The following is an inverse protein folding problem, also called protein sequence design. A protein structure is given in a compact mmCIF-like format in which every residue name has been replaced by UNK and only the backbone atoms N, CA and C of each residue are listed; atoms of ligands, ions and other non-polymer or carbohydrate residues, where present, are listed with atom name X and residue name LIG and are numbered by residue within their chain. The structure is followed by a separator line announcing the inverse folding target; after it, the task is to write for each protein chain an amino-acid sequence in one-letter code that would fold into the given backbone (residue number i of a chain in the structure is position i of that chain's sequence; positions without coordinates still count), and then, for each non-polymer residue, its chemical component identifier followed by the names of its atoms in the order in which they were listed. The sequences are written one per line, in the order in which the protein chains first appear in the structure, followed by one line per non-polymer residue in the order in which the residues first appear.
data_IF_683149926263
#
_entry.id   IF_683149926263
#
_cell.length_a   1.000
_cell.length_b   1.000
_cell.length_c   1.000
_cell.angle_alpha   90.00
_cell.angle_beta   90.00
_cell.angle_gamma   90.00
#
_symmetry.space_group_name_H-M   'P 1'
#
loop_
_entity.id
_entity.type
_entity.pdbx_description
1 polymer ?
#
# COMPACT_ATOMS: atom_id res chain seq x y z
N UNK A 1 -21.05 24.33 2.53
CA UNK A 1 -20.88 23.49 1.79
C UNK A 1 -20.54 24.13 0.35
N UNK A 2 -21.21 25.53 -0.03
CA UNK A 2 -21.73 25.69 -1.44
C UNK A 2 -20.29 26.56 -2.37
N UNK A 3 -19.36 26.74 -1.63
CA UNK A 3 -17.76 27.66 -2.07
C UNK A 3 -16.76 26.29 -2.33
N UNK A 4 -16.99 24.77 -1.09
CA UNK A 4 -16.11 23.99 -1.69
C UNK A 4 -16.34 22.50 -1.37
N UNK A 5 -17.14 22.36 -3.01
CA UNK A 5 -17.94 20.86 -2.60
C UNK A 5 -16.87 20.04 -2.29
N UNK A 6 -15.90 19.78 -2.68
CA UNK A 6 -14.25 18.77 -2.92
C UNK A 6 -13.62 18.88 -1.49
N UNK A 7 -13.94 19.42 -0.77
CA UNK A 7 -13.38 19.98 0.77
C UNK A 7 -14.14 18.97 1.56
N UNK A 8 -15.72 19.13 1.28
CA UNK A 8 -16.59 18.15 2.10
C UNK A 8 -16.41 16.62 2.08
N UNK A 9 -15.89 16.35 0.48
CA UNK A 9 -15.55 14.74 0.06
C UNK A 9 -14.10 14.57 0.57
N UNK A 10 -12.66 15.30 0.51
CA UNK A 10 -11.94 15.25 1.52
C UNK A 10 -12.06 14.80 2.93
N UNK A 11 -12.64 15.87 3.52
CA UNK A 11 -13.15 15.67 5.15
C UNK A 11 -14.04 14.00 5.48
N UNK A 12 -14.80 13.81 4.55
CA UNK A 12 -15.40 12.51 4.58
C UNK A 12 -14.36 11.42 3.77
N UNK A 13 -13.56 11.45 3.71
CA UNK A 13 -12.22 10.27 3.53
C UNK A 13 -11.59 10.25 4.53
N UNK A 14 -11.10 11.81 5.02
CA UNK A 14 -10.24 11.61 6.09
C UNK A 14 -11.04 10.89 7.72
N UNK A 15 -12.42 10.97 7.78
CA UNK A 15 -13.17 10.82 8.73
C UNK A 15 -13.30 9.17 8.24
N UNK A 16 -13.53 8.75 7.26
CA UNK A 16 -13.31 6.75 6.72
C UNK A 16 -11.83 6.39 7.13
N UNK A 17 -11.02 7.52 7.12
CA UNK A 17 -9.70 6.80 7.36
C UNK A 17 -9.74 6.55 8.63
N UNK A 18 -9.62 7.41 9.59
CA UNK A 18 -9.90 7.15 10.99
C UNK A 18 -10.76 6.80 11.55
N UNK A 19 -11.48 6.64 11.03
CA UNK A 19 -12.73 5.29 11.96
C UNK A 19 -12.21 3.98 11.31
N UNK A 20 -11.39 3.91 9.96
CA UNK A 20 -11.18 2.71 9.76
C UNK A 20 -12.34 1.59 8.90
N UNK A 21 -11.89 0.44 8.74
CA UNK A 21 -10.27 0.09 8.30
C UNK A 21 -9.73 0.58 7.97
N UNK A 22 -8.19 0.99 7.72
CA UNK A 22 -7.06 1.38 7.06
C UNK A 22 -6.19 0.41 6.94
N UNK A 23 -5.91 0.12 5.49
CA UNK A 23 -5.15 -0.88 5.07
C UNK A 23 -3.74 0.03 4.75
N UNK A 24 -2.56 -1.22 4.54
CA UNK A 24 -1.30 -0.90 4.65
C UNK A 24 -0.73 -1.67 3.34
N UNK A 25 -0.24 -0.99 2.25
CA UNK A 25 0.09 -1.91 1.52
C UNK A 25 1.68 -1.69 1.18
N UNK A 26 2.38 -2.62 1.62
CA UNK A 26 3.32 -3.04 1.49
C UNK A 26 4.12 -3.21 0.32
N UNK A 27 5.14 -2.99 -0.85
CA UNK A 27 5.61 -2.98 -2.11
C UNK A 27 6.59 -3.44 -2.01
N UNK A 28 7.12 -4.80 -1.49
CA UNK A 28 8.84 -4.96 -1.72
C UNK A 28 9.43 -5.39 -3.04
N UNK A 29 10.19 -4.74 -3.68
CA UNK A 29 10.76 -4.74 -5.35
C UNK A 29 11.18 -3.74 -5.98
N UNK A 30 11.62 -3.55 -6.61
CA UNK A 30 12.33 -2.15 -7.28
C UNK A 30 11.61 -1.54 -8.20
N UNK A 31 12.02 -0.25 -7.66
CA UNK A 31 11.13 0.91 -8.47
C UNK A 31 10.56 0.63 -9.99
N UNK A 32 11.45 0.56 -10.73
CA UNK A 32 11.70 0.43 -12.17
C UNK A 32 11.23 -0.83 -12.66
N UNK A 33 11.14 -1.74 -11.94
CA UNK A 33 11.10 -3.01 -12.76
C UNK A 33 9.27 -3.48 -13.14
N UNK A 34 9.06 -4.28 -13.99
CA UNK A 34 8.42 -3.84 -14.38
C UNK A 34 6.47 -4.93 -13.84
N UNK A 35 7.30 -5.87 -12.67
CA UNK A 35 6.25 -6.45 -11.93
C UNK A 35 6.00 -5.32 -10.68
N UNK A 36 6.87 -4.52 -10.14
CA UNK A 36 6.52 -3.51 -8.99
C UNK A 36 5.32 -2.19 -9.77
N UNK A 37 5.93 -1.79 -10.74
CA UNK A 37 5.13 -1.10 -12.24
C UNK A 37 3.58 -1.69 -11.93
N UNK A 38 3.55 -2.79 -12.73
CA UNK A 38 2.80 -3.87 -12.33
C UNK A 38 1.11 -3.64 -10.98
N UNK A 39 2.41 -3.91 -10.25
CA UNK A 39 1.45 -3.79 -8.75
C UNK A 39 0.65 -2.26 -8.66
N UNK A 40 1.69 -1.52 -8.46
CA UNK A 40 1.33 -0.10 -8.63
C UNK A 40 0.29 0.26 -9.46
N UNK A 41 0.26 -0.16 -10.45
CA UNK A 41 -0.80 0.52 -11.89
C UNK A 41 -2.07 -0.71 -11.00
N UNK A 42 -2.02 -1.52 -10.51
CA UNK A 42 -3.55 -2.19 -10.11
C UNK A 42 -4.09 -1.18 -9.12
N UNK A 43 -3.23 -0.77 -8.19
CA UNK A 43 -3.44 -0.37 -6.70
C UNK A 43 -3.86 1.30 -7.28
N UNK A 44 -3.48 2.35 -8.35
CA UNK A 44 -3.95 3.36 -8.20
C UNK A 44 -5.53 3.06 -9.54
N UNK A 45 -5.49 1.82 -9.69
CA UNK A 45 -6.70 1.82 -10.71
C UNK A 45 -7.65 1.92 -9.90
N UNK A 46 -7.74 1.78 -8.58
CA UNK A 46 -8.96 1.20 -7.52
C UNK A 46 -8.99 2.79 -6.56
N UNK A 47 -10.15 3.36 -6.46
CA UNK A 47 -10.29 4.43 -5.18
C UNK A 47 -10.63 3.74 -3.72
N UNK A 48 -9.62 3.49 -3.00
CA UNK A 48 -9.60 3.14 -1.91
C UNK A 48 -9.28 4.02 -0.63
N UNK A 49 -9.84 5.01 -0.32
CA UNK A 49 -9.85 6.24 0.64
C UNK A 49 -8.94 5.87 1.34
N UNK A 50 -9.05 4.61 2.08
CA UNK A 50 -8.31 4.11 3.10
C UNK A 50 -6.97 3.49 3.45
N UNK A 51 -6.57 4.05 2.34
CA UNK A 51 -5.46 3.01 1.98
C UNK A 51 -3.90 4.04 2.40
N UNK A 52 -3.05 3.23 2.40
CA UNK A 52 -1.16 3.71 2.99
C UNK A 52 -0.61 2.48 1.83
N UNK A 53 0.46 3.51 0.96
CA UNK A 53 1.06 2.31 -0.14
C UNK A 53 2.40 2.80 0.43
N UNK A 54 3.09 2.01 0.72
CA UNK A 54 4.70 1.97 0.83
C UNK A 54 5.22 1.32 -0.01
N UNK A 55 6.51 1.77 -1.26
CA UNK A 55 7.06 0.83 -2.09
C UNK A 55 8.79 0.97 -1.16
N UNK A 56 9.06 -0.17 -0.80
CA UNK A 56 10.29 -0.69 -0.64
C UNK A 56 11.43 -1.59 -1.24
N UNK A 57 12.41 -0.79 -2.22
CA UNK A 57 13.45 -1.45 -2.41
C UNK A 57 13.42 -2.50 -2.16
N UNK A 58 14.25 -3.76 -2.35
CA UNK A 58 15.57 -5.22 -2.01
C UNK A 58 16.39 -4.34 -1.60
N UNK A 59 17.28 -5.24 -0.59
CA UNK A 59 18.69 -4.45 0.10
C UNK A 59 18.09 -3.86 1.38
N UNK A 60 19.09 -3.61 2.14
CA UNK A 60 19.35 -2.67 3.17
C UNK A 60 19.47 -0.80 3.43
N UNK A 61 19.71 -0.37 2.22
CA UNK A 61 19.40 0.95 1.70
C UNK A 61 18.42 1.24 1.38
N UNK A 62 17.40 0.79 1.89
CA UNK A 62 16.11 1.07 1.52
C UNK A 62 15.43 2.89 1.74
N UNK A 63 15.65 4.03 1.26
CA UNK A 63 15.32 5.46 1.88
C UNK A 63 13.72 5.35 2.88
N UNK A 64 12.43 4.02 2.35
CA UNK A 64 11.56 3.98 3.00
C UNK A 64 11.81 3.64 4.60
N UNK A 65 12.82 2.98 4.75
CA UNK A 65 13.57 2.34 6.20
C UNK A 65 13.80 3.89 7.16
N UNK A 66 13.75 4.54 6.67
CA UNK A 66 14.29 5.93 7.55
C UNK A 66 13.06 6.77 8.38
N UNK A 67 11.65 6.73 7.43
CA UNK A 67 10.80 7.31 8.09
C UNK A 67 9.74 6.21 8.10
N UNK A 68 10.22 4.98 8.30
CA UNK A 68 9.12 4.02 8.27
C UNK A 68 9.88 2.51 8.63
N UNK A 69 10.43 2.35 10.00
CA UNK A 69 11.34 1.51 9.94
C UNK A 69 10.82 -0.06 9.81
N UNK A 70 9.66 0.22 10.69
CA UNK A 70 9.18 -1.34 10.63
C UNK A 70 9.39 -2.51 9.22
N UNK A 71 9.20 -1.64 8.10
CA UNK A 71 9.38 -1.78 6.71
C UNK A 71 10.63 -2.76 6.29
N UNK A 72 11.76 -2.88 7.20
CA UNK A 72 13.15 -3.33 7.24
C UNK A 72 12.63 -4.91 6.99
N UNK A 73 12.25 -5.31 7.71
CA UNK A 73 11.44 -6.74 7.96
C UNK A 73 10.64 -7.75 7.01
N UNK A 74 10.37 -6.84 6.17
CA UNK A 74 9.49 -7.27 4.59
C UNK A 74 10.72 -7.38 3.95
N UNK A 75 10.69 -8.82 3.04
CA UNK A 75 11.50 -9.43 2.02
C UNK A 75 10.60 -9.86 0.44
N UNK A 76 11.60 -9.64 -0.34
CA UNK A 76 10.77 -10.69 -1.44
C UNK A 76 10.91 -11.74 -0.71
N UNK A 77 9.57 -12.67 -1.72
CA UNK A 77 9.62 -13.76 -1.66
C UNK A 77 9.69 -14.70 -3.21
N UNK A 78 10.63 -16.07 -3.00
CA UNK A 78 10.89 -16.61 -4.45
C UNK A 78 11.65 -15.36 -5.76
N UNK A 79 12.22 -14.33 -5.06
CA UNK A 79 13.38 -13.26 -5.46
C UNK A 79 11.83 -12.11 -6.88
N UNK A 80 11.03 -12.43 -6.26
CA UNK A 80 9.58 -11.08 -7.03
C UNK A 80 9.19 -10.64 -5.85
N UNK A 81 8.57 -9.21 -6.83
CA UNK A 81 7.64 -8.72 -6.29
C UNK A 81 7.04 -9.08 -5.32
N UNK A 82 6.92 -8.38 -3.91
CA UNK A 82 6.44 -9.38 -3.01
C UNK A 82 5.25 -8.12 -2.43
N UNK A 83 3.79 -8.28 -2.18
CA UNK A 83 3.34 -7.00 -1.36
C UNK A 83 2.93 -8.19 0.32
N UNK A 84 2.57 -7.29 1.03
CA UNK A 84 2.35 -7.54 1.82
C UNK A 84 1.11 -6.27 2.59
N UNK A 85 -0.43 -6.80 2.60
CA UNK A 85 -1.68 -5.89 3.00
C UNK A 85 -1.75 -6.42 4.89
N UNK A 86 -1.21 -5.11 4.98
CA UNK A 86 -1.33 -5.29 6.49
C UNK A 86 -2.68 -4.01 7.15
N UNK A 87 -3.51 -4.76 8.32
CA UNK A 87 -4.65 -4.09 9.10
C UNK A 87 -4.78 -4.30 10.20
N UNK A 88 -4.19 -3.22 11.30
CA UNK A 88 -4.11 -3.03 12.52
C UNK A 88 -3.15 -3.76 13.35
N UNK A 89 -1.95 -3.71 12.63
CA UNK A 89 -0.49 -3.97 12.74
C UNK A 89 -0.02 -5.47 12.34
N UNK A 90 -1.43 -6.09 11.69
CA UNK A 90 -1.00 -7.57 10.98
C UNK A 90 -1.24 -8.01 9.65
N UNK A 91 -0.54 -8.73 9.34
CA UNK A 91 -0.27 -8.70 7.52
C UNK A 91 -0.94 -10.23 7.37
N UNK A 92 -1.91 -10.01 6.02
CA UNK A 92 -2.13 -11.18 5.41
C UNK A 92 -1.13 -11.90 4.95
N UNK A 93 -1.62 -13.15 4.32
CA UNK A 93 -0.28 -13.82 3.79
C UNK A 93 0.16 -13.20 2.79
N UNK A 94 1.72 -12.94 2.48
CA UNK A 94 2.11 -11.65 0.75
C UNK A 94 2.09 -12.62 -0.07
N UNK A 95 1.68 -11.89 -0.94
CA UNK A 95 1.05 -12.29 -2.97
C UNK A 95 2.19 -11.49 -3.45
N UNK A 96 2.26 -12.33 -4.86
CA UNK A 96 2.88 -11.71 -5.84
C UNK A 96 1.67 -11.65 -6.57
N UNK A 97 0.65 -11.23 -6.76
CA UNK A 97 -0.29 -11.44 -7.78
C UNK A 97 -1.10 -10.41 -7.20
N UNK A 98 -1.15 -9.19 -8.42
CA UNK A 98 -2.21 -8.09 -8.31
C UNK A 98 -3.90 -8.15 -7.89
N UNK A 99 -4.34 -9.23 -8.46
CA UNK A 99 -5.10 -9.27 -7.97
C UNK A 99 -5.72 -9.72 -6.72
N UNK A 100 -4.92 -10.68 -6.37
CA UNK A 100 -4.89 -11.36 -4.60
C UNK A 100 -4.96 -10.26 -3.25
N UNK A 101 -3.67 -8.90 -4.39
CA UNK A 101 -3.91 -7.79 -3.26
C UNK A 101 -4.86 -7.28 -3.24
N UNK A 102 -5.46 -7.10 -4.44
CA UNK A 102 -6.74 -6.16 -4.33
C UNK A 102 -7.77 -6.65 -3.87
N UNK A 103 -8.41 -7.64 -3.60
CA UNK A 103 -8.94 -9.10 -2.90
C UNK A 103 -8.81 -8.83 -1.28
N UNK A 104 -7.64 -8.24 -0.75
CA UNK A 104 -7.31 -8.11 0.38
C UNK A 104 -7.38 -6.83 0.77
N UNK A 105 -8.06 -5.59 0.01
CA UNK A 105 -8.39 -4.40 0.08
C UNK A 105 -9.97 -4.15 -0.26
N UNK A 106 -10.49 -4.72 0.25
CA UNK A 106 -12.45 -4.93 0.23
C UNK A 106 -12.73 -4.93 1.86
#
# INVERSE_FOLDING_TARGET
MRQYPTAFTQLLSAVDFGLGPSYEVIIVGEPDAKDTQTMLAALRGQFVPNKIVLLRPPGEDASIVELAEYTKFYTTLNDRVTVYVCQNYFCKLPSNDPQKMLDLLK
#
